data_IF_797065204692
#
_entry.id   IF_797065204692
#
_cell.length_a   1.000
_cell.length_b   1.000
_cell.length_c   1.000
_cell.angle_alpha   90.00
_cell.angle_beta   90.00
_cell.angle_gamma   90.00
#
_symmetry.space_group_name_H-M   'P 1'
#
loop_
_entity.id
_entity.type
_entity.pdbx_description
1 polymer ?
#
# COMPACT_ATOMS: atom_id res chain seq x y z
N UNK A 1 -1.95 6.49 -21.14
CA UNK A 1 -2.40 6.89 -20.09
C UNK A 1 -1.71 8.46 -19.95
N UNK A 2 -1.90 9.81 -19.72
CA UNK A 2 -1.49 11.03 -19.87
C UNK A 2 -0.20 10.79 -18.48
N UNK A 3 -0.71 10.56 -17.53
CA UNK A 3 0.19 10.73 -16.16
C UNK A 3 1.58 9.87 -16.83
N UNK A 4 1.51 9.24 -17.34
CA UNK A 4 2.59 8.54 -17.83
C UNK A 4 3.65 9.10 -18.48
N UNK A 5 3.05 10.07 -19.28
CA UNK A 5 4.28 11.27 -19.90
C UNK A 5 4.39 12.02 -19.80
N UNK A 6 3.80 12.52 -18.18
CA UNK A 6 4.15 13.93 -17.65
C UNK A 6 5.80 13.50 -16.25
N UNK A 7 5.86 14.49 -16.30
CA UNK A 7 7.24 14.52 -15.29
C UNK A 7 6.43 15.91 -14.28
N UNK A 8 7.08 15.43 -12.85
CA UNK A 8 6.94 16.38 -11.64
C UNK A 8 7.84 17.58 -11.30
N UNK A 9 7.36 18.96 -11.89
CA UNK A 9 7.70 20.16 -12.07
C UNK A 9 8.29 20.76 -10.44
N UNK A 10 8.74 20.87 -10.01
CA UNK A 10 9.01 21.50 -8.39
C UNK A 10 9.31 23.08 -8.27
N UNK A 11 8.92 23.98 -8.77
CA UNK A 11 9.68 25.34 -8.58
C UNK A 11 9.99 25.85 -7.48
N UNK A 12 10.73 26.74 -7.61
CA UNK A 12 11.09 27.93 -6.58
C UNK A 12 10.29 27.95 -5.72
N UNK A 13 9.16 28.58 -6.15
CA UNK A 13 8.33 29.11 -5.45
C UNK A 13 6.96 28.25 -5.66
N UNK A 14 5.81 27.64 -5.24
CA UNK A 14 4.81 27.62 -5.49
C UNK A 14 4.42 25.89 -4.84
N UNK A 15 3.47 25.18 -5.61
CA UNK A 15 3.77 23.66 -5.18
C UNK A 15 3.93 23.28 -6.43
N UNK A 16 4.17 21.71 -6.02
CA UNK A 16 5.05 20.49 -6.98
C UNK A 16 3.73 20.25 -8.58
N UNK A 17 3.89 20.05 -9.45
CA UNK A 17 2.58 19.87 -10.36
C UNK A 17 3.09 19.13 -11.71
N UNK A 18 2.12 18.73 -12.17
CA UNK A 18 2.79 17.59 -13.82
C UNK A 18 2.57 18.40 -14.65
N UNK A 19 3.54 18.32 -15.39
CA UNK A 19 3.81 18.95 -17.16
C UNK A 19 4.26 18.06 -17.72
N UNK A 20 3.56 17.70 -18.68
CA UNK A 20 4.03 16.84 -19.83
C UNK A 20 5.80 17.00 -20.49
N UNK A 21 6.24 15.72 -20.36
CA UNK A 21 7.98 15.98 -20.59
C UNK A 21 7.64 16.15 -21.66
N UNK A 22 8.36 17.12 -22.69
CA UNK A 22 8.86 17.49 -24.44
C UNK A 22 9.82 16.20 -24.93
N UNK A 23 10.66 15.84 -24.23
CA UNK A 23 11.20 14.98 -24.35
C UNK A 23 10.86 13.27 -24.13
N UNK A 24 9.72 13.49 -23.92
CA UNK A 24 9.35 11.76 -23.50
C UNK A 24 9.45 10.67 -24.65
N UNK A 25 10.46 9.82 -23.61
CA UNK A 25 10.99 8.77 -24.89
C UNK A 25 10.07 7.74 -24.15
N UNK A 26 9.79 6.87 -24.55
CA UNK A 26 9.10 5.18 -23.65
C UNK A 26 10.31 4.50 -23.49
N UNK A 27 11.08 4.49 -24.48
CA UNK A 27 12.55 3.49 -24.32
C UNK A 27 13.23 3.51 -23.61
N UNK A 28 13.80 4.66 -22.98
CA UNK A 28 14.20 5.17 -21.76
C UNK A 28 13.36 4.69 -20.50
N UNK A 29 12.58 3.88 -20.63
CA UNK A 29 11.18 3.64 -19.46
C UNK A 29 11.33 2.19 -19.43
N UNK A 30 11.65 1.56 -20.55
CA UNK A 30 11.44 0.34 -21.02
C UNK A 30 12.64 -0.25 -21.16
N UNK A 31 12.85 -1.65 -19.71
CA UNK A 31 14.29 -2.30 -20.03
C UNK A 31 13.89 -3.87 -19.91
N UNK A 32 15.15 -4.53 -20.99
CA UNK A 32 15.13 -5.58 -21.05
C UNK A 32 16.40 -6.45 -20.61
N UNK A 33 16.24 -6.79 -19.36
CA UNK A 33 17.46 -7.56 -18.57
C UNK A 33 17.08 -9.40 -18.35
N UNK A 34 18.28 -9.64 -18.20
CA UNK A 34 18.13 -11.15 -17.38
C UNK A 34 19.08 -11.52 -16.46
N UNK A 35 17.95 -12.46 -15.46
CA UNK A 35 19.25 -12.83 -14.24
C UNK A 35 19.92 -13.72 -14.72
N UNK A 36 21.18 -13.44 -13.55
CA UNK A 36 22.63 -14.74 -14.13
C UNK A 36 21.74 -15.82 -13.63
N UNK A 37 22.62 -16.90 -14.04
CA UNK A 37 22.12 -18.54 -13.62
C UNK A 37 22.30 -18.81 -11.97
N UNK A 38 21.34 -19.40 -11.63
CA UNK A 38 20.30 -19.90 -11.68
C UNK A 38 19.27 -19.29 -11.70
N UNK A 39 19.16 -18.48 -12.18
CA UNK A 39 17.75 -17.22 -11.77
C UNK A 39 16.47 -17.90 -10.79
N UNK A 40 17.43 -18.62 -9.91
CA UNK A 40 16.15 -18.59 -8.77
C UNK A 40 15.37 -17.36 -8.03
N UNK A 41 14.57 -17.18 -7.21
CA UNK A 41 14.07 -16.34 -6.41
C UNK A 41 14.65 -15.63 -5.49
N UNK A 42 16.12 -16.54 -5.39
CA UNK A 42 17.42 -15.36 -4.37
C UNK A 42 17.91 -14.24 -5.47
N UNK A 43 17.75 -14.69 -6.12
CA UNK A 43 19.12 -13.96 -7.74
C UNK A 43 18.01 -12.94 -8.08
N UNK A 44 16.28 -12.89 -8.18
CA UNK A 44 15.23 -12.12 -8.34
C UNK A 44 15.24 -10.68 -7.22
N UNK A 45 14.88 -11.69 -5.68
CA UNK A 45 14.42 -10.80 -4.84
C UNK A 45 16.33 -10.06 -4.44
N UNK A 46 17.57 -10.29 -4.77
CA UNK A 46 18.76 -9.47 -5.18
C UNK A 46 18.16 -8.24 -6.01
N UNK A 47 18.23 -8.37 -7.60
CA UNK A 47 18.10 -7.64 -8.36
C UNK A 47 16.58 -6.72 -8.11
N UNK A 48 15.77 -6.84 -7.38
CA UNK A 48 15.00 -5.96 -6.84
C UNK A 48 14.99 -5.47 -5.64
N UNK A 49 15.72 -5.64 -5.18
CA UNK A 49 16.22 -5.05 -3.94
C UNK A 49 17.31 -3.73 -4.27
N UNK A 50 18.09 -4.17 -4.97
CA UNK A 50 19.13 -3.31 -5.72
C UNK A 50 18.24 -1.99 -6.56
N UNK A 51 17.26 -2.27 -7.40
CA UNK A 51 16.44 -1.42 -8.13
C UNK A 51 15.26 -0.75 -7.21
N UNK A 52 14.84 -1.29 -6.07
CA UNK A 52 14.08 -0.39 -5.30
C UNK A 52 15.32 0.23 -4.17
N UNK A 53 16.29 0.15 -4.09
CA UNK A 53 17.75 0.96 -3.25
C UNK A 53 17.57 2.28 -4.49
N UNK A 54 17.67 2.25 -5.59
CA UNK A 54 18.23 3.44 -6.46
C UNK A 54 16.67 4.49 -6.78
N UNK A 55 16.89 5.48 -6.99
CA UNK A 55 16.13 6.61 -6.92
C UNK A 55 15.42 6.51 -8.52
N UNK A 56 14.25 6.72 -8.81
CA UNK A 56 13.73 7.29 -10.11
C UNK A 56 14.58 8.74 -10.30
N UNK A 57 14.63 8.38 -11.91
CA UNK A 57 14.66 9.97 -12.32
C UNK A 57 13.74 10.93 -12.56
N UNK A 58 13.91 11.74 -11.26
CA UNK A 58 12.84 12.86 -11.42
C UNK A 58 12.95 14.57 -12.55
N UNK A 59 13.91 14.09 -13.57
CA UNK A 59 13.51 14.82 -14.55
C UNK A 59 12.55 13.88 -15.47
N UNK A 60 12.50 13.21 -15.21
CA UNK A 60 11.53 12.01 -16.37
C UNK A 60 10.48 11.75 -15.57
N UNK A 61 9.07 11.57 -16.35
CA UNK A 61 7.98 10.42 -16.00
C UNK A 61 8.52 9.75 -15.03
N UNK A 62 7.90 9.53 -13.77
CA UNK A 62 8.37 8.72 -12.46
C UNK A 62 7.86 7.07 -12.33
N UNK A 63 8.59 6.54 -13.93
CA UNK A 63 8.25 5.06 -13.57
C UNK A 63 9.03 4.35 -14.59
N UNK A 64 8.98 3.25 -14.27
CA UNK A 64 10.37 2.40 -15.43
C UNK A 64 9.06 0.82 -15.18
N UNK A 65 9.40 0.08 -16.47
CA UNK A 65 9.19 -0.98 -16.62
C UNK A 65 10.10 -2.20 -16.81
N UNK A 66 10.62 -3.43 -15.95
CA UNK A 66 11.98 -4.19 -16.55
C UNK A 66 11.08 -5.35 -16.89
N UNK A 67 10.92 -6.26 -17.95
CA UNK A 67 10.97 -7.04 -18.63
C UNK A 67 12.50 -8.14 -18.32
N UNK A 68 12.08 -8.90 -17.23
CA UNK A 68 13.41 -9.81 -16.89
C UNK A 68 13.38 -11.58 -17.11
N UNK A 69 14.20 -11.71 -18.21
CA UNK A 69 14.47 -13.21 -18.54
C UNK A 69 14.93 -13.81 -17.43
N UNK A 70 14.97 -14.87 -17.70
CA UNK A 70 15.92 -16.34 -16.88
C UNK A 70 15.38 -16.21 -15.25
N UNK A 71 14.04 -16.19 -15.02
CA UNK A 71 13.15 -16.57 -13.49
C UNK A 71 12.82 -17.80 -13.71
N UNK A 72 13.13 -19.21 -13.11
CA UNK A 72 12.86 -20.24 -13.67
C UNK A 72 12.83 -20.83 -14.64
N UNK A 73 12.16 -21.00 -14.92
CA UNK A 73 11.67 -22.06 -16.40
C UNK A 73 11.37 -20.67 -17.48
N UNK A 74 10.63 -19.28 -16.87
CA UNK A 74 10.07 -17.96 -17.52
C UNK A 74 10.96 -16.97 -17.37
N UNK A 75 9.71 -15.86 -17.31
CA UNK A 75 10.24 -14.10 -16.96
C UNK A 75 9.73 -13.83 -15.63
N UNK A 76 9.54 -12.60 -15.55
CA UNK A 76 8.84 -11.71 -14.97
C UNK A 76 8.89 -10.20 -15.23
N UNK A 77 7.73 -9.53 -14.69
CA UNK A 77 7.35 -8.03 -15.12
C UNK A 77 7.26 -7.22 -13.94
N UNK A 78 8.50 -6.23 -13.65
CA UNK A 78 9.02 -5.97 -12.03
C UNK A 78 9.07 -4.34 -12.77
N UNK A 79 7.44 -3.78 -12.05
CA UNK A 79 7.21 -2.28 -12.41
C UNK A 79 7.64 -1.50 -10.99
N UNK A 80 8.31 -0.39 -11.49
CA UNK A 80 9.33 0.57 -10.47
C UNK A 80 7.52 1.75 -10.79
N UNK A 81 7.16 2.26 -10.00
CA UNK A 81 6.25 3.61 -10.03
C UNK A 81 6.10 4.07 -8.88
N UNK A 82 6.14 5.43 -8.93
CA UNK A 82 6.72 6.55 -7.60
C UNK A 82 4.93 6.58 -7.26
N UNK A 83 4.47 6.82 -5.67
CA UNK A 83 3.47 6.71 -5.10
C UNK A 83 2.71 7.79 -5.55
N UNK A 84 3.63 8.95 -6.33
CA UNK A 84 2.69 10.43 -6.58
C UNK A 84 1.87 9.68 -7.68
N UNK A 85 2.05 8.64 -9.01
CA UNK A 85 1.49 8.90 -9.65
C UNK A 85 0.01 8.09 -9.44
N UNK A 86 -0.53 7.33 -8.29
CA UNK A 86 -1.40 7.25 -8.37
C UNK A 86 -1.70 6.72 -7.14
N UNK A 87 -2.34 5.87 -6.27
CA UNK A 87 -2.93 5.10 -5.23
C UNK A 87 -2.78 3.80 -5.55
N UNK A 88 -2.19 2.64 -4.90
CA UNK A 88 -1.90 1.23 -5.40
C UNK A 88 -3.42 0.76 -5.98
N UNK A 89 -4.60 0.97 -5.80
CA UNK A 89 -5.92 0.50 -6.44
C UNK A 89 -5.69 0.66 -7.98
N UNK A 90 -5.45 2.08 -8.70
CA UNK A 90 -5.40 2.86 -10.07
C UNK A 90 -3.93 1.98 -10.32
N UNK A 91 -2.98 1.80 -9.55
CA UNK A 91 -1.57 1.45 -10.28
C UNK A 91 -1.78 -0.29 -10.29
N UNK A 92 -2.42 -0.78 -9.62
CA UNK A 92 -2.61 -2.32 -10.04
C UNK A 92 -3.15 -2.50 -11.13
N UNK A 93 -4.99 -1.31 -11.21
CA UNK A 93 -5.68 -1.60 -12.38
C UNK A 93 -4.93 -1.16 -13.83
N UNK A 94 -3.96 -0.11 -13.60
CA UNK A 94 -3.04 0.17 -15.00
C UNK A 94 -2.18 -1.00 -15.48
N UNK A 95 -2.14 -2.04 -14.42
CA UNK A 95 -0.61 -3.14 -14.44
C UNK A 95 -1.41 -4.14 -14.86
N UNK A 96 -2.16 -4.23 -14.52
CA UNK A 96 -3.08 -5.02 -14.79
C UNK A 96 -4.12 -5.41 -16.65
N UNK A 97 -4.41 -3.68 -16.59
CA UNK A 97 -4.67 -3.41 -18.17
C UNK A 97 -3.70 -3.60 -18.81
N UNK A 98 -2.77 -3.87 -18.84
CA UNK A 98 -1.68 -4.12 -19.89
C UNK A 98 -1.59 -5.78 -20.10
N UNK A 99 -2.25 -6.46 -19.61
CA UNK A 99 -2.41 -7.97 -20.36
C UNK A 99 -3.54 -8.03 -20.94
N UNK A 100 -4.04 -9.29 -21.65
CA UNK A 100 -5.11 -9.39 -22.49
C UNK A 100 -6.19 -9.77 -21.50
N UNK A 101 -6.36 -10.29 -20.66
CA UNK A 101 -7.13 -10.78 -19.70
C UNK A 101 -7.69 -9.78 -18.59
N UNK A 102 -6.32 -8.78 -18.10
CA UNK A 102 -6.92 -7.37 -17.67
C UNK A 102 -7.61 -5.79 -18.16
N UNK A 103 -8.47 -6.15 -19.10
CA UNK A 103 -9.04 -5.63 -19.58
C UNK A 103 -10.83 -5.98 -19.49
N UNK A 104 -11.09 -6.72 -19.08
CA UNK A 104 -12.08 -8.00 -18.38
C UNK A 104 -12.49 -7.42 -16.93
N UNK A 105 -11.21 -6.87 -16.30
CA UNK A 105 -11.24 -6.37 -14.42
C UNK A 105 -12.21 -5.66 -14.58
N UNK A 106 -13.34 -5.66 -14.30
CA UNK A 106 -14.02 -4.69 -13.15
C UNK A 106 -13.72 -3.73 -11.97
N UNK A 107 -13.94 -2.91 -11.75
CA UNK A 107 -13.64 -1.77 -10.50
C UNK A 107 -13.78 -2.88 -9.21
N UNK A 108 -12.65 -3.00 -8.05
CA UNK A 108 -13.34 -3.24 -7.08
C UNK A 108 -14.80 -2.64 -6.65
N UNK A 109 -15.33 -3.13 -5.77
CA UNK A 109 -17.13 -2.72 -5.42
C UNK A 109 -16.67 -2.56 -3.76
N UNK A 110 -14.88 -2.47 -3.43
CA UNK A 110 -14.34 -2.43 -2.07
C UNK A 110 -13.89 -1.03 -2.24
N UNK A 111 -14.96 -0.14 -0.72
CA UNK A 111 -14.57 1.17 -1.04
C UNK A 111 -15.22 1.91 0.12
N UNK A 112 -15.47 2.83 1.03
CA UNK A 112 -15.96 3.30 1.93
C UNK A 112 -15.97 4.86 0.77
N UNK A 113 -17.95 5.38 1.00
CA UNK A 113 -18.19 6.10 0.24
C UNK A 113 -17.68 7.59 0.85
N UNK A 114 -17.21 8.32 -0.21
CA UNK A 114 -17.00 9.82 0.23
C UNK A 114 -18.28 10.52 0.52
N UNK A 115 -18.33 10.99 1.84
CA UNK A 115 -19.19 11.85 2.29
C UNK A 115 -19.49 13.12 1.44
N UNK A 116 -20.54 13.38 0.47
CA UNK A 116 -20.83 14.43 -0.15
C UNK A 116 -22.18 15.55 0.52
N UNK A 117 -21.65 16.12 0.96
CA UNK A 117 -22.64 17.19 2.01
C UNK A 117 -23.00 18.00 0.63
N UNK A 118 -24.27 17.70 1.31
CA UNK A 118 -25.29 18.51 -0.08
C UNK A 118 -25.48 20.12 0.48
N UNK A 119 -25.20 20.57 1.59
CA UNK A 119 -25.54 21.82 2.04
C UNK A 119 -24.41 22.48 3.18
N UNK A 120 -24.62 23.69 3.44
CA UNK A 120 -23.29 24.50 4.14
C UNK A 120 -23.46 23.79 5.78
N UNK A 121 -24.33 23.50 6.36
CA UNK A 121 -24.12 22.88 7.52
C UNK A 121 -23.36 21.34 7.80
N UNK A 122 -24.11 19.91 6.76
CA UNK A 122 -22.87 19.26 6.22
C UNK A 122 -21.29 19.60 6.05
N UNK A 123 -21.33 20.60 5.32
CA UNK A 123 -19.73 20.98 5.31
C UNK A 123 -19.36 21.42 6.29
N UNK A 124 -20.25 22.21 7.28
CA UNK A 124 -19.34 22.53 8.91
C UNK A 124 -19.31 21.53 9.31
N UNK A 125 -20.16 20.55 9.00
CA UNK A 125 -20.22 19.11 10.07
C UNK A 125 -19.15 18.27 10.01
N UNK A 126 -18.93 18.04 8.32
CA UNK A 126 -17.77 17.48 7.92
C UNK A 126 -16.07 18.55 7.91
N UNK A 127 -16.30 19.34 8.35
CA UNK A 127 -15.06 20.02 8.57
C UNK A 127 -14.85 19.38 10.13
N UNK A 128 -16.02 20.11 10.45
CA UNK A 128 -15.45 19.47 12.12
C UNK A 128 -15.35 18.42 12.72
N UNK A 129 -15.49 17.41 12.13
CA UNK A 129 -15.32 16.13 12.25
C UNK A 129 -14.03 15.84 11.33
N UNK A 130 -13.36 16.25 10.36
CA UNK A 130 -11.87 16.35 10.16
C UNK A 130 -10.93 17.03 10.96
N UNK A 131 -11.41 18.70 11.40
CA UNK A 131 -10.49 18.91 12.42
C UNK A 131 -10.36 17.94 13.49
N UNK A 132 -11.35 17.19 14.40
CA UNK A 132 -11.10 16.29 15.32
C UNK A 132 -10.30 15.25 15.29
N UNK A 133 -10.87 14.60 13.96
CA UNK A 133 -9.64 13.75 13.50
C UNK A 133 -8.34 13.89 13.81
N UNK A 134 -8.33 15.07 12.81
CA UNK A 134 -6.59 15.51 12.55
C UNK A 134 -6.07 15.77 13.62
N UNK A 135 -6.96 16.24 15.01
CA UNK A 135 -6.40 16.92 16.25
C UNK A 135 -6.20 15.61 17.26
N UNK A 136 -6.76 14.73 17.25
CA UNK A 136 -6.99 13.22 18.25
C UNK A 136 -5.66 12.24 17.28
N UNK A 137 -5.11 12.61 15.64
CA UNK A 137 -4.02 12.02 15.51
C UNK A 137 -2.95 12.43 15.98
N UNK A 138 -2.88 13.95 16.01
CA UNK A 138 -1.58 14.83 16.63
C UNK A 138 -1.36 14.34 18.05
N UNK A 139 -2.86 14.17 19.12
CA UNK A 139 -2.78 14.23 20.38
C UNK A 139 -2.49 12.60 20.79
N UNK A 140 -2.39 11.94 19.27
CA UNK A 140 -1.62 9.98 19.85
C UNK A 140 -0.29 10.26 20.18
N UNK A 141 0.00 9.42 21.04
CA UNK A 141 1.19 9.55 21.79
C UNK A 141 2.33 8.38 20.73
N UNK A 142 3.44 8.49 20.54
CA UNK A 142 4.20 8.38 19.71
C UNK A 142 4.25 6.45 19.97
N UNK A 143 4.40 5.89 19.10
CA UNK A 143 5.04 4.15 19.45
C UNK A 143 5.57 3.82 19.91
N UNK A 144 5.72 3.07 21.08
CA UNK A 144 6.72 2.44 21.61
C UNK A 144 8.09 1.84 20.68
N UNK A 145 9.35 2.62 21.73
CA UNK A 145 10.37 2.53 20.80
C UNK A 145 11.04 0.86 21.19
N UNK A 146 11.09 0.51 19.59
CA UNK A 146 11.25 -0.86 19.32
C UNK A 146 12.55 -1.23 17.99
N UNK A 147 13.17 -2.26 17.88
CA UNK A 147 14.24 -2.85 16.99
C UNK A 147 13.47 -2.27 15.64
N UNK A 148 11.76 -2.03 15.12
CA UNK A 148 11.66 -1.59 13.81
C UNK A 148 11.51 -0.40 13.79
N UNK A 149 12.33 0.47 14.66
CA UNK A 149 12.74 2.24 14.68
C UNK A 149 14.18 2.40 14.75
N UNK A 150 14.12 2.90 13.76
CA UNK A 150 15.75 3.11 13.71
C UNK A 150 15.77 4.37 12.44
N UNK A 151 17.14 5.60 12.16
CA UNK A 151 17.71 6.28 10.92
C UNK A 151 17.31 4.74 9.37
N UNK A 152 17.02 6.07 8.54
CA UNK A 152 16.33 5.23 7.36
C UNK A 152 17.48 4.97 6.44
N UNK A 153 18.02 4.06 6.34
CA UNK A 153 19.13 4.11 5.26
C UNK A 153 18.33 3.95 4.20
N UNK A 154 19.33 4.04 2.62
CA UNK A 154 19.03 4.26 1.42
C UNK A 154 18.81 2.58 1.13
N UNK A 155 19.31 1.46 1.44
CA UNK A 155 19.59 0.39 0.95
C UNK A 155 18.60 -0.39 1.20
N UNK A 156 17.31 -1.24 0.20
CA UNK A 156 16.09 -1.45 0.57
C UNK A 156 16.25 -3.08 0.64
N UNK A 157 15.52 -3.69 0.97
CA UNK A 157 15.71 -5.33 0.88
C UNK A 157 14.28 -5.69 0.04
N UNK A 158 14.30 -6.80 -0.57
CA UNK A 158 12.70 -6.97 -0.79
C UNK A 158 12.71 -8.86 -0.19
N UNK A 159 11.70 -9.46 0.27
CA UNK A 159 11.41 -11.19 0.57
C UNK A 159 10.13 -11.01 0.19
N UNK A 160 9.91 -12.74 -0.44
CA UNK A 160 8.15 -12.81 -0.50
C UNK A 160 8.46 -14.44 -0.05
N UNK A 161 7.67 -14.94 0.82
CA UNK A 161 7.44 -16.66 0.43
C UNK A 161 6.59 -17.11 -0.31
N UNK A 162 6.93 -18.07 -0.48
CA UNK A 162 5.97 -19.15 -1.29
C UNK A 162 4.88 -18.88 -1.55
N UNK A 163 4.14 -19.39 -2.25
CA UNK A 163 3.09 -18.80 -2.64
C UNK A 163 1.98 -19.65 -1.67
N UNK A 164 0.80 -19.17 -1.15
CA UNK A 164 0.33 -19.76 -0.13
C UNK A 164 -1.48 -20.04 -1.17
N UNK A 165 -2.06 -20.67 -1.07
CA UNK A 165 -3.51 -21.19 -1.44
C UNK A 165 -4.67 -20.57 -0.58
N UNK A 166 -5.03 -19.62 -1.62
CA UNK A 166 -6.31 -18.75 -1.25
C UNK A 166 -7.54 -19.33 -1.06
N UNK A 167 -7.95 -20.63 -1.51
CA UNK A 167 -8.96 -20.90 -0.83
C UNK A 167 -8.98 -21.84 0.66
N UNK A 168 -7.88 -22.15 1.23
CA UNK A 168 -7.90 -22.83 2.42
C UNK A 168 -7.94 -21.37 3.05
N UNK A 169 -7.18 -20.12 2.84
CA UNK A 169 -7.46 -19.12 4.08
C UNK A 169 -9.05 -18.29 3.75
N UNK A 170 -9.62 -18.66 2.55
CA UNK A 170 -10.81 -18.01 2.60
C UNK A 170 -11.68 -18.80 3.33
N UNK A 171 -11.91 -20.13 2.83
CA UNK A 171 -12.19 -21.04 4.08
C UNK A 171 -12.04 -20.81 5.84
N UNK A 172 -10.99 -20.56 5.93
CA UNK A 172 -10.61 -19.87 7.26
C UNK A 172 -11.49 -18.88 7.90
N UNK A 173 -11.16 -17.91 6.92
CA UNK A 173 -11.98 -16.73 7.01
C UNK A 173 -13.73 -16.76 7.20
N UNK A 174 -14.23 -17.69 6.08
CA UNK A 174 -15.76 -18.27 6.56
C UNK A 174 -15.57 -18.82 8.01
N UNK A 175 -15.25 -19.68 8.10
CA UNK A 175 -15.37 -20.50 9.49
C UNK A 175 -15.54 -19.53 10.50
N UNK A 176 -14.69 -18.22 10.72
CA UNK A 176 -14.43 -17.31 11.74
C UNK A 176 -15.57 -16.17 11.73
N UNK A 177 -16.02 -15.78 10.37
CA UNK A 177 -16.49 -14.82 10.46
C UNK A 177 -16.02 -13.62 10.00
N UNK A 178 -14.79 -13.74 10.11
CA UNK A 178 -13.87 -12.02 9.04
C UNK A 178 -13.67 -12.14 8.05
N UNK A 179 -12.84 -11.10 7.73
CA UNK A 179 -12.70 -11.03 6.06
C UNK A 179 -10.93 -11.35 5.91
N UNK A 180 -10.58 -11.42 4.81
CA UNK A 180 -9.32 -11.80 4.33
C UNK A 180 -8.46 -10.62 5.08
N UNK A 181 -8.57 -9.53 5.32
CA UNK A 181 -7.47 -8.50 5.35
C UNK A 181 -7.17 -8.67 7.20
N UNK A 182 -8.46 -9.01 8.17
CA UNK A 182 -8.04 -8.95 9.19
C UNK A 182 -7.65 -10.32 9.60
N UNK A 183 -7.94 -11.36 9.27
CA UNK A 183 -6.78 -12.75 9.39
C UNK A 183 -5.12 -12.44 8.62
N UNK A 184 -4.94 -11.69 7.72
CA UNK A 184 -3.53 -11.38 7.44
C UNK A 184 -2.52 -10.44 8.28
N UNK A 185 -3.72 -9.29 8.34
CA UNK A 185 -3.04 -8.19 9.63
C UNK A 185 -2.86 -9.04 11.07
N UNK A 186 -3.86 -10.12 11.21
CA UNK A 186 -3.70 -10.70 12.64
C UNK A 186 -2.68 -11.99 12.89
N UNK A 187 -2.63 -12.33 11.45
CA UNK A 187 -1.06 -13.41 11.26
C UNK A 187 0.56 -12.24 10.88
N UNK A 188 0.20 -11.04 10.22
CA UNK A 188 1.22 -10.43 10.36
C UNK A 188 1.62 -9.65 11.87
N UNK A 189 0.69 -9.23 12.84
CA UNK A 189 0.53 -9.10 13.97
C UNK A 189 1.58 -9.77 15.08
N UNK A 190 1.13 -11.33 14.42
CA UNK A 190 1.95 -12.71 15.09
C UNK A 190 3.19 -12.83 15.00
N UNK A 191 3.64 -12.10 13.90
CA UNK A 191 4.80 -12.78 13.31
C UNK A 191 5.69 -11.33 13.91
N UNK A 192 5.32 -10.15 13.90
CA UNK A 192 5.77 -9.37 14.58
C UNK A 192 6.10 -9.22 16.10
N UNK A 193 4.98 -10.10 16.86
CA UNK A 193 5.04 -10.23 17.94
C UNK A 193 6.67 -11.16 18.26
N UNK A 194 6.66 -12.22 17.70
CA UNK A 194 7.67 -13.11 17.43
C UNK A 194 8.73 -12.58 17.14
N UNK A 195 8.86 -11.70 16.14
CA UNK A 195 10.43 -11.41 16.10
C UNK A 195 10.72 -10.62 17.25
N UNK A 196 9.80 -9.39 17.72
CA UNK A 196 10.15 -8.22 18.99
C UNK A 196 10.31 -9.15 20.16
N UNK A 197 9.52 -10.17 20.51
CA UNK A 197 9.79 -11.45 21.84
C UNK A 197 11.33 -11.63 21.49
N UNK A 198 11.81 -11.68 20.24
CA UNK A 198 13.71 -12.32 20.23
C UNK A 198 14.51 -11.08 20.37
N UNK A 199 13.90 -9.81 20.54
CA UNK A 199 14.62 -8.42 20.82
C UNK A 199 14.23 -8.21 22.20
N UNK A 200 13.92 -8.67 22.80
CA UNK A 200 13.26 -7.97 24.26
C UNK A 200 11.71 -8.02 24.44
N UNK A 201 11.43 -7.68 25.89
CA UNK A 201 9.83 -7.72 26.17
C UNK A 201 8.98 -7.25 25.46
N UNK A 202 7.66 -7.69 25.24
CA UNK A 202 6.83 -7.12 24.48
C UNK A 202 5.44 -6.52 25.40
N UNK A 203 5.47 -6.97 26.40
CA UNK A 203 4.49 -6.62 27.19
C UNK A 203 4.20 -5.31 27.41
N UNK A 204 3.33 -4.57 26.93
CA UNK A 204 2.94 -3.46 27.15
C UNK A 204 3.69 -2.14 26.01
N UNK A 205 3.57 -3.19 25.17
CA UNK A 205 4.03 -2.41 23.48
C UNK A 205 3.06 -2.48 22.78
N UNK A 206 3.13 -0.81 22.21
CA UNK A 206 2.35 -0.38 21.72
C UNK A 206 2.26 -0.10 19.90
N UNK A 207 1.80 -0.62 19.45
CA UNK A 207 2.28 -0.66 18.08
C UNK A 207 0.58 -0.35 16.86
N UNK A 208 1.18 0.50 16.27
CA UNK A 208 0.00 0.71 14.97
C UNK A 208 0.71 0.19 13.44
N UNK A 209 -0.77 -0.10 12.66
CA UNK A 209 -0.41 0.35 11.19
C UNK A 209 -1.18 1.38 10.94
N UNK A 210 -0.34 1.68 9.98
CA UNK A 210 -1.26 2.78 9.07
C UNK A 210 -2.13 2.37 7.88
N UNK A 211 -3.33 1.85 8.20
CA UNK A 211 -3.91 1.08 6.99
C UNK A 211 -4.59 2.06 6.35
N UNK A 212 -3.98 2.04 4.38
CA UNK A 212 -4.90 3.12 3.71
C UNK A 212 -6.25 2.50 3.60
N UNK A 213 -7.57 3.00 3.19
CA UNK A 213 -8.71 2.88 3.20
C UNK A 213 -9.42 3.46 1.86
N UNK A 214 -9.41 2.64 0.86
CA UNK A 214 -9.88 3.10 -0.21
C UNK A 214 -11.31 3.86 -0.30
N UNK A 215 -11.61 5.39 -0.56
CA UNK A 215 -12.42 6.52 -0.15
C UNK A 215 -13.02 6.13 -2.15
N UNK A 216 -14.44 5.67 -1.98
CA UNK A 216 -14.87 5.58 -3.12
C UNK A 216 -15.63 7.44 -3.74
N UNK A 217 -14.50 7.82 -5.00
CA UNK A 217 -15.44 8.90 -5.17
C UNK A 217 -16.44 8.50 -6.67
N UNK A 218 -17.65 8.53 -6.44
CA UNK A 218 -18.49 8.05 -7.92
C UNK A 218 -18.34 8.91 -8.65
N UNK A 219 -17.99 9.99 -8.35
CA UNK A 219 -17.06 11.22 -9.57
C UNK A 219 -16.05 11.00 -10.25
N UNK A 220 -15.30 9.83 -9.65
CA UNK A 220 -13.75 9.74 -10.28
C UNK A 220 -14.16 9.19 -11.37
N UNK A 221 -13.42 9.34 -12.54
CA UNK A 221 -13.36 8.75 -14.10
C UNK A 221 -12.29 7.60 -14.01
N UNK A 222 -11.80 7.57 -14.92
CA UNK A 222 -10.51 6.53 -15.69
C UNK A 222 -9.47 7.16 -14.84
N UNK A 223 -9.34 8.16 -13.99
CA UNK A 223 -8.03 9.33 -13.85
C UNK A 223 -7.36 8.23 -12.86
N UNK A 224 -5.94 8.51 -12.84
CA UNK A 224 -5.10 8.29 -12.04
C UNK A 224 -4.58 9.17 -10.97
N UNK A 225 -5.38 9.24 -9.89
CA UNK A 225 -5.69 9.74 -8.61
C UNK A 225 -5.81 9.42 -6.87
N UNK A 226 -4.74 9.97 -6.47
CA UNK A 226 -5.40 9.15 -4.78
C UNK A 226 -6.31 9.53 -4.35
N UNK A 227 -7.15 7.97 -4.36
CA UNK A 227 -8.63 8.20 -3.76
C UNK A 227 -8.97 7.32 -2.32
N UNK A 228 -7.64 7.34 -1.21
CA UNK A 228 -7.74 6.91 0.19
C UNK A 228 -7.47 7.68 1.24
N UNK A 229 -8.20 7.64 2.05
CA UNK A 229 -8.34 7.68 3.77
C UNK A 229 -6.77 6.51 4.40
N UNK A 230 -6.19 7.21 5.40
CA UNK A 230 -5.65 6.39 6.47
C UNK A 230 -6.11 6.60 7.55
N UNK A 231 -6.01 5.42 8.00
CA UNK A 231 -6.56 5.43 9.86
C UNK A 231 -5.23 4.15 10.34
N UNK A 232 -5.53 4.60 11.56
CA UNK A 232 -4.90 3.58 12.73
C UNK A 232 -5.17 2.73 13.29
N UNK A 233 -4.75 1.83 13.30
CA UNK A 233 -5.37 0.25 13.82
C UNK A 233 -4.01 -0.08 14.59
N UNK A 234 -4.54 -0.09 16.20
CA UNK A 234 -3.84 -0.87 17.43
C UNK A 234 -3.67 -2.10 16.26
N UNK A 235 -2.28 -2.87 17.02
CA UNK A 235 -1.94 -3.95 16.60
C UNK A 235 -1.57 -4.79 17.97
N UNK A 236 -2.23 -5.51 18.56
CA UNK A 236 -2.55 -6.11 19.61
C UNK A 236 -1.19 -6.98 19.81
N UNK A 237 -0.26 -6.55 19.90
CA UNK A 237 1.31 -7.22 20.01
C UNK A 237 1.38 -8.65 21.45
N UNK A 238 0.94 -8.24 22.48
CA UNK A 238 0.79 -8.78 23.63
C UNK A 238 -0.32 -9.69 23.82
N UNK A 239 -0.77 -9.69 22.81
CA UNK A 239 -1.90 -11.19 22.69
C UNK A 239 -1.37 -12.10 22.35
N UNK A 240 -1.04 -13.45 22.73
CA UNK A 240 -0.27 -14.40 22.14
C UNK A 240 -1.59 -15.69 21.70
N UNK A 241 -2.89 -15.58 22.36
CA UNK A 241 -4.15 -16.17 21.54
C UNK A 241 -4.56 -15.70 20.22
N UNK A 242 -4.14 -16.52 19.45
CA UNK A 242 -4.66 -16.56 17.91
C UNK A 242 -5.89 -15.61 17.51
N UNK A 243 -6.44 -16.73 18.16
CA UNK A 243 -7.97 -16.45 18.00
C UNK A 243 -8.59 -14.96 18.85
N UNK A 244 -8.20 -14.61 19.87
CA UNK A 244 -8.43 -13.51 20.73
C UNK A 244 -7.61 -12.09 19.80
N UNK A 245 -6.38 -12.38 19.15
CA UNK A 245 -5.79 -11.79 18.37
C UNK A 245 -6.76 -11.19 17.20
N UNK A 246 -7.59 -12.16 16.66
CA UNK A 246 -7.92 -11.99 15.45
C UNK A 246 -9.42 -11.17 15.68
N UNK A 247 -9.89 -11.49 16.78
CA UNK A 247 -11.07 -10.93 16.87
C UNK A 247 -11.37 -9.58 17.39
N UNK A 248 -10.01 -8.92 18.34
CA UNK A 248 -9.76 -7.64 18.77
C UNK A 248 -9.51 -6.64 17.09
N UNK A 249 -8.52 -7.36 16.35
CA UNK A 249 -8.31 -6.92 14.63
C UNK A 249 -9.45 -6.54 13.91
N UNK A 250 -10.23 -7.60 14.04
CA UNK A 250 -11.67 -7.73 13.13
C UNK A 250 -12.77 -6.73 13.88
N UNK A 251 -12.61 -6.56 15.78
CA UNK A 251 -13.78 -5.35 15.90
C UNK A 251 -13.34 -4.17 15.66
N UNK A 252 -11.87 -3.70 15.22
CA UNK A 252 -11.28 -2.75 15.51
C UNK A 252 -11.26 -2.27 14.23
N UNK A 253 -11.33 -2.81 12.86
CA UNK A 253 -11.75 -2.79 11.48
C UNK A 253 -13.22 -2.56 11.23
N UNK A 254 -14.24 -3.54 12.01
CA UNK A 254 -15.31 -2.67 11.85
C UNK A 254 -15.60 -1.79 12.81
N UNK A 255 -15.31 -1.35 13.63
CA UNK A 255 -15.72 0.42 14.13
C UNK A 255 -14.89 1.37 13.20
N UNK A 256 -14.26 1.38 12.71
CA UNK A 256 -13.61 2.20 11.79
C UNK A 256 -14.63 2.27 10.56
N UNK A 257 -15.12 1.00 9.72
CA UNK A 257 -16.06 1.22 8.83
C UNK A 257 -17.54 2.03 9.76
N UNK A 258 -17.77 2.07 10.92
CA UNK A 258 -19.14 2.21 11.28
C UNK A 258 -18.86 4.08 11.14
N UNK A 259 -17.35 4.48 11.52
CA UNK A 259 -17.64 6.08 11.38
C UNK A 259 -16.59 6.14 10.04
N UNK A 260 -17.10 6.18 8.83
CA UNK A 260 -16.56 6.60 7.74
C UNK A 260 -16.37 8.37 7.51
N UNK A 261 -16.44 9.15 9.18
CA UNK A 261 -16.35 10.43 8.89
C UNK A 261 -14.97 10.69 9.58
N UNK A 262 -14.21 9.60 9.47
CA UNK A 262 -12.96 9.19 10.65
C UNK A 262 -11.96 9.21 9.54
N UNK A 263 -11.89 9.14 8.26
CA UNK A 263 -11.52 8.65 7.22
C UNK A 263 -10.92 9.69 6.11
#
# INVERSE_FOLDING_TARGET
>A
HRRFRQRVIEPSLGLPHWELDPQFDVSAHLHHIALPAPGDQAALETLVSDLASTSLDRQKPLWQLYLIDGVGKGGALLARLHHSMGDGVALVRFLLGLTDEGALLSPPEVGVEAPRPSGLAERAKLASAQALALGRMLLLPPDSNTVLKGELGTQKRVAWSEPAGLDPIKSACRRQGVKLNDLLVAALTGALARFLEEHGRIDGLELRALVPVYVRDASAGDELENHFGLVYVSLPIAVRDRGERLRQLHQSFESIKAQPDAV
#
